data_IF_342455200070
#
_entry.id   IF_342455200070
#
_cell.length_a   1.000
_cell.length_b   1.000
_cell.length_c   1.000
_cell.angle_alpha   90.00
_cell.angle_beta   90.00
_cell.angle_gamma   90.00
#
_symmetry.space_group_name_H-M   'P 1'
#
loop_
_entity.id
_entity.type
_entity.pdbx_description
1 polymer ?
#
# COMPACT_ATOMS: atom_id res chain seq x y z
N UNK A 1 9.79 41.68 -26.88
CA UNK A 1 10.36 40.13 -26.44
C UNK A 1 10.70 39.92 -24.98
N UNK A 2 10.02 39.45 -24.43
CA UNK A 2 9.60 39.16 -22.80
C UNK A 2 10.95 38.11 -22.64
N UNK A 3 11.70 38.75 -21.83
CA UNK A 3 13.25 37.32 -21.32
C UNK A 3 12.68 36.52 -20.71
N UNK A 4 12.54 35.89 -20.72
CA UNK A 4 11.94 34.75 -19.76
C UNK A 4 13.52 35.23 -18.58
N UNK A 5 12.48 35.32 -17.45
CA UNK A 5 13.40 35.06 -16.22
C UNK A 5 13.73 33.82 -15.31
N UNK A 6 15.13 33.22 -15.93
CA UNK A 6 15.70 31.70 -15.24
C UNK A 6 15.48 31.83 -13.78
N UNK A 7 15.85 32.84 -13.19
CA UNK A 7 15.47 32.91 -11.83
C UNK A 7 14.05 33.12 -11.10
N UNK A 8 12.88 34.15 -12.11
CA UNK A 8 11.81 33.73 -11.51
C UNK A 8 11.14 32.41 -11.37
N UNK A 9 11.47 31.74 -12.61
CA UNK A 9 10.97 30.27 -12.68
C UNK A 9 11.53 29.43 -12.13
N UNK A 10 12.54 29.58 -11.49
CA UNK A 10 13.26 29.22 -10.25
C UNK A 10 12.44 29.10 -8.89
N UNK A 11 12.33 30.13 -8.57
CA UNK A 11 11.76 31.04 -7.33
C UNK A 11 10.62 30.44 -7.42
N UNK A 12 9.38 30.31 -8.44
CA UNK A 12 7.70 29.89 -9.18
C UNK A 12 7.92 28.85 -8.59
N UNK A 13 8.88 27.79 -9.10
CA UNK A 13 8.63 26.24 -9.27
C UNK A 13 9.04 25.96 -7.11
N UNK A 14 9.95 26.35 -6.23
CA UNK A 14 10.83 26.29 -5.55
C UNK A 14 9.12 26.72 -4.20
N UNK A 15 8.44 27.92 -4.83
CA UNK A 15 7.06 28.01 -3.84
C UNK A 15 6.11 26.81 -4.05
N UNK A 16 5.91 26.33 -5.26
CA UNK A 16 5.02 25.09 -5.63
C UNK A 16 5.19 23.58 -4.81
N UNK A 17 7.16 23.37 -5.16
CA UNK A 17 7.56 22.69 -4.33
C UNK A 17 7.21 22.43 -2.53
N UNK A 18 7.52 23.57 -2.70
CA UNK A 18 6.91 24.03 -0.73
C UNK A 18 5.36 23.80 -0.76
N UNK A 19 4.80 24.36 -1.20
CA UNK A 19 2.83 24.23 -1.39
C UNK A 19 2.59 22.79 -1.72
N UNK A 20 3.78 22.46 -2.93
CA UNK A 20 3.11 20.74 -2.49
C UNK A 20 3.68 19.60 -1.41
N UNK A 21 4.51 20.00 -0.66
CA UNK A 21 5.28 19.61 0.52
C UNK A 21 4.16 19.50 1.40
N UNK A 22 3.76 20.78 1.56
CA UNK A 22 2.86 20.75 3.02
C UNK A 22 1.72 20.53 2.34
N UNK A 23 1.16 20.60 1.36
CA UNK A 23 0.09 19.69 0.90
C UNK A 23 0.26 18.42 0.78
N UNK A 24 1.31 17.94 0.47
CA UNK A 24 1.58 15.91 1.05
C UNK A 24 1.75 15.77 2.36
N UNK A 25 2.02 16.98 3.34
CA UNK A 25 1.99 16.54 4.50
C UNK A 25 0.93 16.77 5.21
N UNK A 26 -0.20 17.92 4.93
CA UNK A 26 -1.26 17.24 5.19
C UNK A 26 -2.35 16.64 5.17
N UNK A 27 -1.70 15.83 3.77
CA UNK A 27 -2.42 14.52 3.33
C UNK A 27 -1.22 13.15 4.17
N UNK A 28 -0.55 13.49 4.53
CA UNK A 28 0.37 12.48 5.43
C UNK A 28 -0.29 11.89 6.05
N UNK A 29 -0.78 10.48 5.63
CA UNK A 29 -1.45 9.83 6.82
C UNK A 29 -0.65 9.38 7.85
N UNK A 30 -1.60 9.68 8.81
CA UNK A 30 -0.21 9.61 10.90
C UNK A 30 -0.24 8.67 10.31
N UNK A 31 1.45 7.86 11.59
CA UNK A 31 1.45 6.57 11.12
C UNK A 31 0.78 5.63 11.51
N UNK A 32 0.25 5.67 12.96
CA UNK A 32 -1.16 5.07 12.91
C UNK A 32 -2.54 4.50 11.88
N UNK A 33 -2.54 5.82 10.91
CA UNK A 33 -3.12 5.65 9.53
C UNK A 33 -2.40 5.39 8.74
N UNK A 34 -1.14 5.14 8.60
CA UNK A 34 -0.58 4.19 7.27
C UNK A 34 -1.14 2.76 7.47
N UNK A 35 -0.66 2.16 8.78
CA UNK A 35 -1.61 0.83 9.29
C UNK A 35 -3.03 1.15 8.73
N UNK A 36 -3.98 2.48 8.60
CA UNK A 36 -5.76 2.29 8.48
C UNK A 36 -5.53 2.23 7.05
N UNK A 37 -4.95 2.75 5.75
CA UNK A 37 -4.50 2.26 4.37
C UNK A 37 -4.17 0.85 4.05
N UNK A 38 -3.11 0.28 4.97
CA UNK A 38 -2.93 -1.00 5.29
C UNK A 38 -3.90 -1.45 5.82
N UNK A 39 -4.92 -0.91 6.78
CA UNK A 39 -5.89 -1.31 7.72
C UNK A 39 -7.17 -2.20 7.00
N UNK A 40 -7.25 -2.32 5.83
CA UNK A 40 -7.63 -3.36 5.34
C UNK A 40 -6.88 -4.35 4.55
N UNK A 41 -5.92 -4.54 5.08
CA UNK A 41 -4.54 -5.82 4.51
C UNK A 41 -4.29 -5.92 6.14
N UNK A 42 -4.94 -7.16 6.64
CA UNK A 42 -4.35 -7.89 7.83
C UNK A 42 -2.94 -8.44 7.37
N UNK A 43 -1.84 -8.19 7.90
CA UNK A 43 -0.86 -9.06 7.54
C UNK A 43 -0.50 -10.43 8.64
N UNK A 44 0.30 -11.41 8.56
CA UNK A 44 0.78 -12.10 9.27
C UNK A 44 1.23 -11.88 10.83
N UNK A 45 2.17 -10.80 10.78
CA UNK A 45 2.43 -10.10 12.13
C UNK A 45 1.37 -9.03 12.60
N UNK A 46 0.14 -8.51 11.96
CA UNK A 46 -0.12 -8.24 12.76
C UNK A 46 -1.18 -9.10 13.57
N UNK A 47 -1.39 -10.48 13.24
CA UNK A 47 -2.14 -11.76 14.27
C UNK A 47 -1.58 -11.59 15.17
N UNK A 48 0.19 -12.23 14.86
CA UNK A 48 0.75 -12.48 15.50
C UNK A 48 1.28 -11.16 17.26
N UNK A 49 0.89 -10.31 16.60
CA UNK A 49 1.47 -8.96 18.16
C UNK A 49 -0.07 -8.44 18.39
N UNK A 50 -1.24 -8.85 17.83
CA UNK A 50 -2.37 -8.67 18.31
C UNK A 50 -2.52 -8.94 20.13
N UNK A 51 -3.21 -8.20 20.95
CA UNK A 51 -3.34 -8.37 22.19
C UNK A 51 -5.05 -8.13 22.95
N UNK A 52 -5.72 -8.61 23.46
CA UNK A 52 -6.65 -8.99 23.51
C UNK A 52 -6.91 -8.42 24.77
N UNK A 53 -7.93 -7.57 25.61
CA UNK A 53 -8.51 -7.02 26.84
C UNK A 53 -8.97 -8.18 27.15
N UNK A 54 -8.91 -9.15 28.61
CA UNK A 54 -9.63 -9.81 29.36
C UNK A 54 -10.79 -9.13 29.68
N UNK A 55 -12.13 -9.90 29.76
CA UNK A 55 -13.37 -9.20 30.69
C UNK A 55 -12.96 -10.07 32.01
N UNK A 56 -13.86 -9.15 32.93
CA UNK A 56 -13.59 -9.65 34.36
C UNK A 56 -15.15 -9.79 34.81
N UNK A 57 -16.48 -9.02 34.13
CA UNK A 57 -17.63 -8.96 34.25
C UNK A 57 -18.63 -9.74 33.45
N UNK A 58 -18.23 -9.76 32.49
CA UNK A 58 -18.81 -10.58 30.89
C UNK A 58 -18.17 -11.93 30.75
N UNK A 59 -18.96 -12.41 29.75
CA UNK A 59 -18.93 -13.40 29.24
C UNK A 59 -17.73 -13.09 28.15
N UNK A 60 -16.72 -13.97 28.35
CA UNK A 60 -15.68 -13.84 27.49
C UNK A 60 -14.81 -15.51 26.86
N UNK A 61 -14.02 -15.14 25.55
CA UNK A 61 -13.54 -16.46 24.82
C UNK A 61 -12.40 -17.25 25.98
N UNK A 62 -12.63 -18.40 25.35
CA UNK A 62 -11.54 -19.19 26.38
C UNK A 62 -10.31 -18.73 25.72
N UNK A 63 -9.25 -18.36 26.22
CA UNK A 63 -7.70 -17.77 25.74
C UNK A 63 -6.93 -18.45 24.53
N UNK A 64 -6.87 -20.07 24.85
CA UNK A 64 -6.43 -21.27 24.34
C UNK A 64 -7.50 -21.49 22.69
N UNK A 65 -8.75 -21.22 22.96
CA UNK A 65 -8.98 -21.42 21.67
C UNK A 65 -9.20 -20.24 20.68
N UNK A 66 -8.98 -19.24 21.28
CA UNK A 66 -8.45 -18.06 20.29
C UNK A 66 -6.99 -17.64 19.94
N UNK A 67 -5.93 -18.53 20.44
CA UNK A 67 -5.01 -18.27 20.10
C UNK A 67 -4.76 -19.07 19.15
N UNK A 68 -5.30 -20.54 19.18
CA UNK A 68 -5.39 -21.86 18.51
C UNK A 68 -5.98 -21.49 16.89
N UNK A 69 -7.20 -20.71 16.95
CA UNK A 69 -7.72 -20.02 15.74
C UNK A 69 -6.55 -18.58 15.05
N UNK A 70 -6.65 -18.18 15.74
CA UNK A 70 -5.44 -16.93 15.26
C UNK A 70 -4.12 -17.24 14.77
N UNK A 71 -3.49 -18.69 15.08
CA UNK A 71 -2.24 -19.01 14.30
C UNK A 71 -3.00 -20.24 13.18
N UNK A 72 -3.84 -20.47 13.05
CA UNK A 72 -4.82 -20.69 11.86
C UNK A 72 -4.76 -20.01 10.59
N UNK A 73 -5.17 -18.48 11.05
CA UNK A 73 -5.74 -17.20 10.56
C UNK A 73 -4.58 -16.65 10.09
N UNK A 74 -3.44 -16.60 10.97
CA UNK A 74 -2.03 -16.50 10.17
C UNK A 74 -1.53 -17.25 9.06
N UNK A 75 -1.63 -18.70 9.63
CA UNK A 75 -1.22 -19.50 8.32
C UNK A 75 -1.63 -19.15 7.12
N UNK A 76 -3.15 -19.19 6.73
CA UNK A 76 -3.96 -18.99 5.36
C UNK A 76 -3.67 -17.37 5.02
N UNK A 77 -3.73 -16.48 5.66
CA UNK A 77 -3.08 -15.07 5.37
C UNK A 77 -1.83 -14.85 4.68
N UNK A 78 -0.74 -15.98 5.46
CA UNK A 78 0.37 -15.72 5.12
C UNK A 78 0.49 -16.37 3.51
N UNK A 79 -0.47 -18.03 3.54
CA UNK A 79 -0.14 -18.28 2.16
C UNK A 79 -1.24 -17.51 1.45
N UNK A 80 -2.22 -17.12 1.00
CA UNK A 80 -3.10 -16.12 0.24
C UNK A 80 -1.97 -15.01 0.24
N UNK A 81 -1.13 -14.00 0.72
CA UNK A 81 -0.23 -13.16 0.24
C UNK A 81 0.65 -13.66 -0.56
N UNK A 82 1.04 -15.01 -0.37
CA UNK A 82 2.26 -15.89 -1.44
C UNK A 82 1.64 -15.65 -2.80
N UNK A 83 0.06 -16.49 -2.78
CA UNK A 83 -0.45 -16.73 -3.90
C UNK A 83 -0.77 -15.46 -4.84
N UNK A 84 -1.22 -14.51 -4.39
CA UNK A 84 -1.67 -13.08 -4.66
C UNK A 84 -0.41 -12.39 -5.23
N UNK A 85 0.82 -12.63 -4.78
CA UNK A 85 1.70 -11.85 -5.40
C UNK A 85 2.57 -12.58 -6.63
N UNK A 86 2.47 -13.78 -6.42
CA UNK A 86 2.65 -14.78 -7.67
C UNK A 86 1.91 -14.65 -8.65
N UNK A 87 0.51 -13.89 -8.36
CA UNK A 87 -0.67 -13.94 -9.26
C UNK A 87 -0.58 -12.64 -9.93
N UNK A 88 0.33 -11.75 -8.79
CA UNK A 88 0.31 -10.16 -9.61
C UNK A 88 1.48 -10.29 -10.43
N UNK A 89 2.80 -11.19 -10.28
CA UNK A 89 3.58 -11.21 -11.10
C UNK A 89 3.48 -11.50 -12.79
N UNK A 90 2.51 -12.99 -12.39
CA UNK A 90 2.45 -13.16 -13.58
C UNK A 90 1.50 -11.97 -14.49
N UNK A 91 0.47 -11.78 -13.71
CA UNK A 91 -0.33 -10.33 -14.44
C UNK A 91 0.35 -9.51 -14.82
N UNK A 92 1.70 -9.36 -14.38
CA UNK A 92 2.40 -8.28 -14.85
C UNK A 92 3.28 -8.47 -15.86
N UNK A 93 3.69 -9.69 -16.37
CA UNK A 93 4.21 -10.36 -17.22
C UNK A 93 3.21 -10.33 -18.63
N UNK A 94 2.36 -10.76 -18.43
CA UNK A 94 1.41 -10.62 -19.60
C UNK A 94 1.26 -9.45 -20.02
N UNK A 95 0.75 -8.66 -19.38
CA UNK A 95 0.65 -7.54 -19.70
C UNK A 95 1.62 -6.65 -20.51
N UNK A 96 2.77 -6.86 -20.11
CA UNK A 96 3.93 -6.60 -20.28
C UNK A 96 4.14 -6.93 -22.25
N UNK A 97 4.25 -8.01 -22.04
CA UNK A 97 3.43 -9.30 -23.61
C UNK A 97 2.85 -8.95 -24.55
N UNK A 98 1.72 -8.34 -23.61
CA UNK A 98 0.45 -7.46 -24.22
C UNK A 98 0.99 -6.21 -25.06
N UNK A 99 1.58 -5.52 -24.13
CA UNK A 99 2.11 -4.05 -24.91
C UNK A 99 3.07 -4.37 -25.83
N UNK A 100 3.72 -5.38 -25.72
CA UNK A 100 5.39 -5.30 -26.69
C UNK A 100 4.91 -5.68 -28.00
N UNK A 101 3.64 -6.70 -28.20
CA UNK A 101 2.81 -7.01 -29.59
C UNK A 101 1.95 -6.23 -29.77
N UNK A 102 1.02 -5.07 -28.89
CA UNK A 102 0.50 -4.09 -29.30
C UNK A 102 1.22 -2.49 -29.62
N UNK A 103 2.64 -2.54 -29.76
CA UNK A 103 3.10 -1.54 -30.57
C UNK A 103 2.73 -1.31 -31.96
N UNK A 104 2.48 -0.49 -32.85
CA UNK A 104 2.21 -0.40 -33.82
C UNK A 104 3.40 -0.48 -34.42
N UNK A 105 3.53 -1.46 -35.32
CA UNK A 105 4.70 -1.46 -37.24
C UNK A 105 3.93 -0.07 -37.62
N UNK A 106 3.70 0.85 -36.90
CA UNK A 106 3.77 2.03 -38.01
C UNK A 106 4.83 3.23 -38.50
N UNK A 107 5.52 2.12 -39.35
CA UNK A 107 6.30 2.82 -40.37
C UNK A 107 6.76 1.73 -41.39
N UNK A 108 6.04 1.70 -42.33
CA UNK A 108 6.40 0.87 -43.67
C UNK A 108 5.31 0.50 -44.52
N UNK A 109 4.86 1.77 -45.21
CA UNK A 109 3.99 1.82 -46.73
C UNK A 109 4.94 2.87 -47.22
#
# INVERSE_FOLDING_TARGET
METFNAEEAVQSLNTKVDRLTELVESFAIPAKARHAVDAHRITPMDIRRVKFVSTRLAPGYVQSEVDEFLDKVEAEIGSLIVERDAARDEAAKLREELSAAAAPQEGMA
#
